data_IF_085871524911
#
_entry.id   IF_085871524911
#
_cell.length_a   1.000
_cell.length_b   1.000
_cell.length_c   1.000
_cell.angle_alpha   90.00
_cell.angle_beta   90.00
_cell.angle_gamma   90.00
#
_symmetry.space_group_name_H-M   'P 1'
#
loop_
_entity.id
_entity.type
_entity.pdbx_description
1 polymer ?
2 polymer ?
3 non-polymer ?
4 water ?
#
# COMPACT_ATOMS: atom_id res chain seq x y z
N UNK A 1 -1.42 -30.83 26.94
CA UNK A 1 -1.01 -30.10 25.75
C UNK A 1 -2.09 -29.12 25.31
N UNK A 2 -2.17 -27.98 25.98
CA UNK A 2 -3.14 -26.93 25.65
C UNK A 2 -2.36 -25.66 25.31
N UNK A 3 -2.27 -25.36 24.02
CA UNK A 3 -1.54 -24.19 23.56
C UNK A 3 -2.24 -22.91 24.02
N UNK A 4 -1.46 -21.84 24.12
CA UNK A 4 -2.03 -20.53 24.35
C UNK A 4 -2.74 -20.06 23.07
N UNK A 5 -3.75 -19.21 23.21
CA UNK A 5 -4.41 -18.68 22.01
C UNK A 5 -3.48 -17.75 21.25
N UNK A 6 -3.70 -17.69 19.94
CA UNK A 6 -3.04 -16.64 19.14
C UNK A 6 -3.90 -15.39 19.12
N UNK A 7 -5.23 -15.55 19.02
CA UNK A 7 -6.10 -14.38 19.00
C UNK A 7 -7.27 -14.59 19.93
N UNK A 8 -7.58 -13.58 20.74
CA UNK A 8 -8.70 -13.61 21.68
C UNK A 8 -9.54 -12.35 21.50
N UNK A 9 -10.78 -12.51 21.05
CA UNK A 9 -11.75 -11.43 20.94
C UNK A 9 -12.86 -11.72 21.95
N UNK A 10 -12.91 -10.92 23.00
CA UNK A 10 -13.88 -11.11 24.07
C UNK A 10 -14.86 -9.94 24.08
N UNK A 11 -16.15 -10.26 23.94
CA UNK A 11 -17.28 -9.33 23.96
C UNK A 11 -17.00 -8.04 23.22
N UNK A 12 -16.44 -8.16 22.02
CA UNK A 12 -16.19 -6.99 21.20
C UNK A 12 -17.43 -6.57 20.43
N UNK A 13 -17.63 -5.25 20.33
CA UNK A 13 -18.78 -4.69 19.66
C UNK A 13 -18.36 -3.50 18.81
N UNK A 14 -18.95 -3.38 17.63
CA UNK A 14 -18.73 -2.26 16.74
C UNK A 14 -20.07 -1.59 16.51
N UNK A 15 -20.20 -0.35 17.01
CA UNK A 15 -21.37 0.50 16.80
C UNK A 15 -20.95 1.65 15.88
N UNK A 16 -21.66 1.80 14.75
CA UNK A 16 -21.48 2.79 13.70
C UNK A 16 -22.63 3.81 13.73
N UNK A 17 -22.38 5.06 13.36
CA UNK A 17 -23.49 5.96 13.04
C UNK A 17 -24.10 5.58 11.70
N UNK A 18 -25.41 5.31 11.70
CA UNK A 18 -26.13 4.95 10.49
C UNK A 18 -27.12 6.07 10.18
N UNK A 19 -26.67 7.07 9.43
CA UNK A 19 -27.49 8.25 9.20
C UNK A 19 -27.64 9.03 10.49
N UNK A 20 -28.89 9.33 10.87
CA UNK A 20 -29.15 9.97 12.16
C UNK A 20 -29.22 8.96 13.30
N UNK A 21 -29.40 7.69 12.99
CA UNK A 21 -29.45 6.67 14.03
C UNK A 21 -28.10 5.98 14.14
N UNK A 22 -28.09 4.79 14.73
CA UNK A 22 -26.88 3.98 14.86
C UNK A 22 -27.19 2.55 14.45
N UNK A 23 -26.14 1.83 14.06
CA UNK A 23 -26.24 0.42 13.71
C UNK A 23 -25.17 -0.33 14.48
N UNK A 24 -25.54 -1.45 15.08
CA UNK A 24 -24.61 -2.27 15.85
C UNK A 24 -24.05 -3.31 14.89
N UNK A 25 -22.96 -2.93 14.21
CA UNK A 25 -22.35 -3.81 13.22
C UNK A 25 -21.84 -5.10 13.84
N UNK A 26 -21.47 -5.07 15.11
CA UNK A 26 -20.98 -6.29 15.77
C UNK A 26 -21.36 -6.25 17.24
N UNK A 27 -21.86 -7.38 17.76
CA UNK A 27 -22.53 -7.44 19.06
C UNK A 27 -21.88 -8.51 19.94
N UNK A 28 -20.96 -8.08 20.82
CA UNK A 28 -20.37 -8.91 21.88
C UNK A 28 -19.81 -10.23 21.32
N UNK A 29 -19.01 -10.13 20.27
CA UNK A 29 -18.45 -11.32 19.65
C UNK A 29 -17.30 -11.88 20.49
N UNK A 30 -17.30 -13.20 20.69
CA UNK A 30 -16.23 -13.90 21.39
C UNK A 30 -15.71 -15.01 20.49
N UNK A 31 -14.47 -14.88 20.03
CA UNK A 31 -13.77 -15.95 19.34
C UNK A 31 -12.36 -16.06 19.91
N UNK A 32 -11.78 -17.26 19.79
CA UNK A 32 -10.42 -17.52 20.24
C UNK A 32 -9.82 -18.55 19.30
N UNK A 33 -8.60 -18.30 18.84
CA UNK A 33 -7.96 -19.18 17.86
C UNK A 33 -6.49 -19.40 18.21
N UNK A 34 -6.05 -20.63 17.98
CA UNK A 34 -4.79 -21.24 18.34
C UNK A 34 -4.02 -21.65 17.10
N UNK A 35 -2.71 -21.89 17.23
CA UNK A 35 -1.91 -22.26 16.06
C UNK A 35 -2.43 -23.49 15.33
N UNK A 36 -2.44 -23.41 14.01
CA UNK A 36 -2.81 -24.53 13.15
C UNK A 36 -4.28 -24.73 12.92
N UNK A 37 -5.12 -23.77 13.29
CA UNK A 37 -6.56 -23.87 13.11
C UNK A 37 -7.02 -22.99 11.95
N UNK A 38 -7.94 -23.53 11.15
CA UNK A 38 -8.67 -22.76 10.14
C UNK A 38 -10.11 -22.66 10.65
N UNK A 39 -10.48 -21.49 11.14
CA UNK A 39 -11.83 -21.22 11.63
C UNK A 39 -12.57 -20.41 10.59
N UNK A 40 -13.71 -20.93 10.13
CA UNK A 40 -14.49 -20.26 9.11
C UNK A 40 -15.63 -19.47 9.76
N UNK A 41 -15.68 -18.18 9.45
CA UNK A 41 -16.79 -17.32 9.85
C UNK A 41 -17.85 -17.40 8.77
N UNK A 42 -19.06 -17.86 9.12
CA UNK A 42 -20.11 -18.05 8.14
C UNK A 42 -21.35 -17.29 8.58
N UNK A 43 -22.26 -17.08 7.64
CA UNK A 43 -23.48 -16.33 7.88
C UNK A 43 -23.91 -15.50 6.70
N UNK A 44 -25.23 -15.32 6.55
CA UNK A 44 -25.82 -14.53 5.48
C UNK A 44 -25.21 -13.14 5.39
N UNK A 45 -25.26 -12.53 4.21
CA UNK A 45 -24.65 -11.21 4.01
C UNK A 45 -25.27 -10.20 4.96
N UNK A 46 -24.45 -9.30 5.48
CA UNK A 46 -24.94 -8.30 6.40
C UNK A 46 -25.07 -8.75 7.84
N UNK A 47 -24.40 -9.83 8.23
CA UNK A 47 -24.46 -10.30 9.61
C UNK A 47 -23.16 -10.04 10.36
N UNK A 48 -22.24 -9.25 9.80
CA UNK A 48 -21.07 -8.80 10.52
C UNK A 48 -19.81 -9.62 10.31
N UNK A 49 -19.76 -10.46 9.28
CA UNK A 49 -18.58 -11.29 9.07
C UNK A 49 -17.34 -10.44 8.83
N UNK A 50 -17.40 -9.55 7.83
CA UNK A 50 -16.25 -8.71 7.52
C UNK A 50 -15.91 -7.75 8.65
N UNK A 51 -16.88 -7.39 9.50
CA UNK A 51 -16.57 -6.55 10.65
C UNK A 51 -15.78 -7.32 11.70
N UNK A 52 -16.19 -8.56 11.98
CA UNK A 52 -15.39 -9.41 12.85
C UNK A 52 -13.98 -9.56 12.30
N UNK A 53 -13.87 -9.74 10.98
CA UNK A 53 -12.54 -9.89 10.39
C UNK A 53 -11.71 -8.61 10.52
N UNK A 54 -12.36 -7.45 10.37
CA UNK A 54 -11.61 -6.19 10.41
C UNK A 54 -11.19 -5.81 11.82
N UNK A 55 -11.94 -6.22 12.84
CA UNK A 55 -11.42 -5.99 14.19
C UNK A 55 -10.37 -7.03 14.56
N UNK A 56 -10.52 -8.26 14.04
CA UNK A 56 -9.48 -9.26 14.25
C UNK A 56 -8.17 -8.86 13.59
N UNK A 57 -8.23 -8.06 12.53
CA UNK A 57 -7.04 -7.58 11.85
C UNK A 57 -6.57 -6.21 12.25
N UNK A 58 -7.12 -5.62 13.32
CA UNK A 58 -6.69 -4.32 13.82
C UNK A 58 -6.82 -3.24 12.76
N UNK A 59 -7.76 -3.42 11.85
CA UNK A 59 -8.13 -2.38 10.89
C UNK A 59 -9.15 -1.41 11.47
N UNK A 60 -9.77 -1.75 12.60
CA UNK A 60 -10.82 -0.96 13.21
C UNK A 60 -10.77 -1.17 14.72
N UNK A 61 -10.97 -0.08 15.46
CA UNK A 61 -11.00 -0.52 16.85
C UNK A 61 -12.43 -0.84 17.27
N UNK A 62 -12.61 -1.81 18.16
CA UNK A 62 -13.95 -2.04 18.71
C UNK A 62 -14.39 -0.84 19.53
N UNK A 63 -15.69 -0.57 19.54
CA UNK A 63 -16.16 0.51 20.39
C UNK A 63 -16.29 0.09 21.84
N UNK A 64 -16.48 -1.21 22.10
CA UNK A 64 -16.37 -1.78 23.44
C UNK A 64 -15.91 -3.22 23.29
N UNK A 65 -15.21 -3.73 24.30
CA UNK A 65 -14.70 -5.09 24.26
C UNK A 65 -13.24 -5.12 23.82
N UNK A 66 -12.71 -6.34 23.72
CA UNK A 66 -11.27 -6.50 23.59
C UNK A 66 -10.90 -7.45 22.45
N UNK A 67 -9.84 -7.06 21.72
CA UNK A 67 -9.16 -7.90 20.74
C UNK A 67 -7.69 -7.94 21.13
N UNK A 68 -7.18 -9.14 21.41
CA UNK A 68 -5.83 -9.33 21.91
C UNK A 68 -5.11 -10.33 21.03
N UNK A 69 -3.97 -9.92 20.46
CA UNK A 69 -3.07 -10.81 19.73
C UNK A 69 -1.92 -11.11 20.69
N UNK A 70 -1.98 -12.28 21.32
CA UNK A 70 -0.95 -12.68 22.28
C UNK A 70 0.41 -12.72 21.62
N UNK A 71 1.32 -11.88 22.09
CA UNK A 71 2.60 -11.65 21.45
C UNK A 71 2.72 -10.32 20.76
N UNK A 72 1.67 -9.50 20.78
CA UNK A 72 1.70 -8.15 20.25
C UNK A 72 1.33 -7.12 21.30
N UNK A 73 1.16 -7.53 22.56
CA UNK A 73 0.85 -6.61 23.64
C UNK A 73 1.87 -5.47 23.69
N UNK A 74 1.36 -4.23 23.74
CA UNK A 74 2.20 -3.05 23.76
C UNK A 74 2.36 -2.38 22.40
N UNK A 75 1.91 -3.01 21.33
CA UNK A 75 1.99 -2.44 19.99
C UNK A 75 0.66 -1.76 19.65
N UNK A 76 0.74 -0.66 18.92
CA UNK A 76 -0.46 -0.08 18.35
C UNK A 76 -0.92 -0.92 17.14
N UNK A 77 -2.11 -0.58 16.63
CA UNK A 77 -2.78 -1.45 15.65
C UNK A 77 -1.95 -1.62 14.39
N UNK A 78 -1.43 -0.53 13.83
CA UNK A 78 -0.68 -0.62 12.58
C UNK A 78 0.52 -1.55 12.73
N UNK A 79 1.32 -1.36 13.79
CA UNK A 79 2.47 -2.22 14.01
C UNK A 79 2.04 -3.65 14.29
N UNK A 80 0.89 -3.85 14.94
CA UNK A 80 0.39 -5.20 15.16
C UNK A 80 0.15 -5.90 13.83
N UNK A 81 -0.47 -5.20 12.88
CA UNK A 81 -0.61 -5.73 11.53
C UNK A 81 0.75 -5.98 10.89
N UNK A 82 1.62 -4.97 10.93
CA UNK A 82 2.91 -5.02 10.22
C UNK A 82 3.83 -6.11 10.75
N UNK A 83 3.68 -6.51 12.00
CA UNK A 83 4.60 -7.46 12.61
C UNK A 83 3.99 -8.83 12.88
N UNK A 84 2.65 -8.99 12.82
CA UNK A 84 2.08 -10.27 13.19
C UNK A 84 0.94 -10.79 12.31
N UNK A 85 0.45 -10.02 11.34
CA UNK A 85 -0.77 -10.40 10.63
C UNK A 85 -0.52 -10.47 9.13
N UNK A 86 -1.19 -11.43 8.49
CA UNK A 86 -1.23 -11.53 7.03
C UNK A 86 -2.66 -11.40 6.53
N UNK A 87 -2.80 -10.73 5.39
CA UNK A 87 -4.12 -10.31 4.87
C UNK A 87 -4.35 -10.88 3.48
N UNK A 88 -5.11 -11.96 3.39
CA UNK A 88 -5.59 -12.48 2.10
C UNK A 88 -6.88 -11.73 1.80
N UNK A 89 -6.74 -10.57 1.16
CA UNK A 89 -7.87 -9.72 0.86
C UNK A 89 -8.80 -10.40 -0.15
N UNK A 90 -10.05 -9.92 -0.18
CA UNK A 90 -11.00 -10.43 -1.16
C UNK A 90 -10.57 -10.07 -2.57
N UNK A 91 -10.26 -8.79 -2.80
CA UNK A 91 -9.57 -8.44 -4.03
C UNK A 91 -8.09 -8.77 -3.86
N UNK A 92 -7.44 -9.32 -4.89
CA UNK A 92 -6.00 -9.61 -4.79
C UNK A 92 -5.15 -8.44 -4.32
N UNK A 93 -5.55 -7.20 -4.62
CA UNK A 93 -4.88 -5.99 -4.11
C UNK A 93 -3.37 -6.06 -4.35
N UNK A 94 -3.00 -6.33 -5.60
CA UNK A 94 -1.62 -6.29 -6.03
C UNK A 94 -1.32 -4.92 -6.63
N UNK A 95 -0.08 -4.48 -6.45
CA UNK A 95 0.34 -3.15 -6.89
C UNK A 95 0.88 -3.25 -8.32
N UNK A 96 0.28 -2.48 -9.22
CA UNK A 96 0.47 -2.73 -10.64
C UNK A 96 1.91 -2.58 -11.11
N UNK A 97 2.63 -1.61 -10.55
CA UNK A 97 4.00 -1.35 -10.99
C UNK A 97 4.96 -2.45 -10.55
N UNK A 98 4.56 -3.29 -9.60
CA UNK A 98 5.45 -4.30 -9.06
C UNK A 98 5.26 -5.63 -9.78
N UNK A 99 6.35 -6.38 -9.87
CA UNK A 99 6.30 -7.76 -10.34
C UNK A 99 5.75 -8.65 -9.22
N UNK A 100 5.37 -9.87 -9.60
CA UNK A 100 4.82 -10.81 -8.63
C UNK A 100 5.76 -10.96 -7.43
N UNK A 101 7.04 -11.24 -7.71
CA UNK A 101 8.03 -11.36 -6.63
C UNK A 101 8.10 -10.07 -5.80
N UNK A 102 7.97 -8.92 -6.46
CA UNK A 102 8.04 -7.65 -5.72
C UNK A 102 6.83 -7.44 -4.83
N UNK A 103 5.68 -8.03 -5.16
CA UNK A 103 4.53 -8.01 -4.26
C UNK A 103 4.91 -8.61 -2.90
N UNK A 104 5.74 -9.65 -2.90
CA UNK A 104 6.21 -10.23 -1.66
C UNK A 104 7.31 -9.39 -1.04
N UNK A 105 8.27 -8.96 -1.87
CA UNK A 105 9.47 -8.28 -1.34
C UNK A 105 9.12 -6.96 -0.64
N UNK A 106 8.11 -6.24 -1.15
CA UNK A 106 7.86 -4.93 -0.56
C UNK A 106 7.37 -5.06 0.88
N UNK A 107 6.77 -6.20 1.26
CA UNK A 107 6.38 -6.36 2.65
C UNK A 107 7.59 -6.57 3.54
N UNK A 108 8.68 -7.11 2.99
CA UNK A 108 9.96 -7.06 3.69
C UNK A 108 10.44 -5.62 3.82
N UNK A 109 10.29 -4.84 2.75
CA UNK A 109 10.81 -3.47 2.75
C UNK A 109 10.15 -2.63 3.85
N UNK A 110 8.82 -2.55 3.85
CA UNK A 110 8.12 -1.73 4.84
C UNK A 110 8.26 -2.29 6.25
N UNK A 111 8.62 -3.56 6.39
CA UNK A 111 8.96 -4.15 7.69
C UNK A 111 10.34 -3.75 8.18
N UNK A 112 11.09 -3.00 7.39
CA UNK A 112 12.36 -2.44 7.81
C UNK A 112 13.60 -3.19 7.38
N UNK A 113 13.46 -4.36 6.75
CA UNK A 113 14.59 -5.25 6.52
C UNK A 113 14.88 -5.38 5.04
N UNK A 114 16.11 -5.79 4.74
CA UNK A 114 16.56 -5.99 3.37
C UNK A 114 15.77 -7.12 2.71
N UNK A 115 15.09 -6.88 1.59
CA UNK A 115 14.22 -7.91 1.01
C UNK A 115 14.95 -9.19 0.66
N UNK A 116 14.30 -10.32 0.96
CA UNK A 116 14.89 -11.65 0.79
C UNK A 116 14.32 -12.28 -0.48
N UNK A 117 15.10 -12.22 -1.56
CA UNK A 117 14.57 -12.67 -2.85
C UNK A 117 14.38 -14.18 -2.88
N UNK A 118 15.29 -14.94 -2.27
CA UNK A 118 15.17 -16.40 -2.29
C UNK A 118 13.93 -16.86 -1.54
N UNK A 119 13.65 -16.26 -0.38
CA UNK A 119 12.41 -16.57 0.34
C UNK A 119 11.19 -16.22 -0.48
N UNK A 120 11.24 -15.08 -1.18
CA UNK A 120 10.14 -14.69 -2.06
C UNK A 120 9.88 -15.76 -3.12
N UNK A 121 10.93 -16.21 -3.78
CA UNK A 121 10.77 -17.22 -4.83
C UNK A 121 10.30 -18.54 -4.26
N UNK A 122 10.81 -18.94 -3.09
CA UNK A 122 10.36 -20.16 -2.44
C UNK A 122 8.86 -20.09 -2.11
N UNK A 123 8.39 -18.93 -1.66
CA UNK A 123 6.98 -18.79 -1.32
C UNK A 123 6.08 -18.71 -2.55
N UNK A 124 6.58 -18.14 -3.65
CA UNK A 124 5.82 -18.19 -4.90
C UNK A 124 5.74 -19.63 -5.42
N UNK A 125 6.83 -20.38 -5.29
CA UNK A 125 6.79 -21.80 -5.62
C UNK A 125 5.80 -22.54 -4.73
N UNK A 126 5.72 -22.13 -3.47
CA UNK A 126 4.90 -22.83 -2.49
C UNK A 126 3.41 -22.70 -2.77
N UNK A 127 2.98 -21.55 -3.29
CA UNK A 127 1.58 -21.33 -3.59
C UNK A 127 1.29 -21.71 -5.04
N UNK A 128 2.24 -22.36 -5.69
CA UNK A 128 2.01 -22.90 -7.01
C UNK A 128 2.35 -21.99 -8.18
N UNK A 129 3.24 -21.03 -7.98
CA UNK A 129 3.70 -20.17 -9.07
C UNK A 129 5.22 -20.20 -9.16
N UNK A 130 5.79 -21.41 -9.10
CA UNK A 130 7.22 -21.58 -9.25
C UNK A 130 7.71 -20.96 -10.55
N UNK A 131 8.63 -20.00 -10.43
CA UNK A 131 9.26 -19.38 -11.56
C UNK A 131 8.55 -18.18 -12.15
N UNK A 132 7.34 -17.86 -11.70
CA UNK A 132 6.63 -16.70 -12.18
C UNK A 132 6.97 -15.44 -11.41
N UNK A 133 8.13 -15.40 -10.74
CA UNK A 133 8.48 -14.24 -9.93
C UNK A 133 8.54 -12.94 -10.71
N UNK A 134 8.82 -13.02 -12.00
CA UNK A 134 8.96 -11.83 -12.82
C UNK A 134 7.72 -11.36 -13.54
N UNK A 135 6.63 -12.13 -13.48
CA UNK A 135 5.42 -11.75 -14.21
C UNK A 135 4.85 -10.44 -13.68
N UNK A 136 4.39 -9.59 -14.60
CA UNK A 136 3.67 -8.39 -14.21
C UNK A 136 2.21 -8.75 -13.90
N UNK A 137 1.54 -7.85 -13.17
CA UNK A 137 0.19 -8.15 -12.69
C UNK A 137 -0.76 -8.38 -13.86
N UNK A 138 -0.58 -7.64 -14.96
CA UNK A 138 -1.42 -7.83 -16.13
C UNK A 138 -1.30 -9.23 -16.73
N UNK A 139 -0.20 -9.93 -16.43
CA UNK A 139 0.01 -11.27 -16.97
C UNK A 139 -0.50 -12.38 -16.08
N UNK A 140 -1.02 -12.07 -14.89
CA UNK A 140 -1.49 -13.07 -13.94
C UNK A 140 -3.01 -13.19 -14.01
N UNK A 141 -3.50 -14.42 -14.08
CA UNK A 141 -4.93 -14.67 -14.02
C UNK A 141 -5.44 -14.49 -12.59
N UNK A 142 -6.75 -14.30 -12.45
CA UNK A 142 -7.32 -14.04 -11.14
C UNK A 142 -6.94 -15.09 -10.11
N UNK A 143 -6.92 -16.35 -10.52
CA UNK A 143 -6.42 -17.39 -9.64
C UNK A 143 -4.98 -17.16 -9.23
N UNK A 144 -4.12 -16.87 -10.20
CA UNK A 144 -2.70 -16.63 -9.90
C UNK A 144 -2.52 -15.39 -9.06
N UNK A 145 -3.30 -14.34 -9.33
CA UNK A 145 -3.30 -13.15 -8.49
C UNK A 145 -3.58 -13.50 -7.04
N UNK A 146 -4.63 -14.30 -6.81
CA UNK A 146 -4.97 -14.68 -5.45
C UNK A 146 -3.85 -15.50 -4.81
N UNK A 147 -3.21 -16.38 -5.59
CA UNK A 147 -2.09 -17.14 -5.05
C UNK A 147 -0.94 -16.23 -4.63
N UNK A 148 -0.68 -15.19 -5.43
CA UNK A 148 0.34 -14.20 -5.06
C UNK A 148 -0.06 -13.50 -3.77
N UNK A 149 -1.34 -13.11 -3.67
CA UNK A 149 -1.85 -12.48 -2.45
C UNK A 149 -1.56 -13.35 -1.22
N UNK A 150 -1.77 -14.66 -1.35
CA UNK A 150 -1.49 -15.57 -0.24
C UNK A 150 -0.01 -15.60 0.08
N UNK A 151 0.83 -15.75 -0.94
CA UNK A 151 2.28 -15.77 -0.72
C UNK A 151 2.75 -14.49 -0.04
N UNK A 152 2.18 -13.34 -0.43
CA UNK A 152 2.50 -12.08 0.22
C UNK A 152 2.13 -12.13 1.69
N UNK A 153 0.95 -12.65 2.02
CA UNK A 153 0.57 -12.79 3.41
C UNK A 153 1.49 -13.73 4.19
N UNK A 154 2.13 -14.69 3.52
CA UNK A 154 3.07 -15.58 4.18
C UNK A 154 4.46 -14.98 4.38
N UNK A 155 4.81 -13.94 3.61
CA UNK A 155 6.18 -13.47 3.52
C UNK A 155 6.76 -13.08 4.88
N UNK A 156 5.95 -12.44 5.72
CA UNK A 156 6.39 -11.98 7.03
C UNK A 156 6.31 -12.97 8.15
N UNK A 157 6.03 -14.25 7.87
CA UNK A 157 5.87 -15.27 8.89
C UNK A 157 4.87 -14.83 9.97
N UNK A 158 3.65 -14.47 9.58
CA UNK A 158 2.68 -13.97 10.56
C UNK A 158 2.16 -15.11 11.42
N UNK A 159 1.65 -14.75 12.60
CA UNK A 159 0.98 -15.74 13.42
C UNK A 159 -0.51 -15.83 13.12
N UNK A 160 -1.10 -14.76 12.60
CA UNK A 160 -2.52 -14.69 12.31
C UNK A 160 -2.68 -14.41 10.82
N UNK A 161 -3.61 -15.12 10.18
CA UNK A 161 -3.89 -14.96 8.76
C UNK A 161 -5.38 -14.78 8.57
N UNK A 162 -5.78 -13.66 7.98
CA UNK A 162 -7.18 -13.33 7.78
C UNK A 162 -7.48 -13.37 6.29
N UNK A 163 -8.36 -14.29 5.90
CA UNK A 163 -8.80 -14.47 4.51
C UNK A 163 -10.23 -13.99 4.40
N UNK A 164 -10.45 -12.99 3.55
CA UNK A 164 -11.78 -12.40 3.37
C UNK A 164 -12.33 -12.87 2.03
N UNK A 165 -13.16 -13.92 2.07
CA UNK A 165 -13.79 -14.52 0.89
C UNK A 165 -12.87 -14.50 -0.33
N UNK A 166 -11.69 -15.10 -0.25
CA UNK A 166 -10.70 -14.94 -1.33
C UNK A 166 -11.01 -15.74 -2.59
N UNK A 167 -12.12 -16.45 -2.65
CA UNK A 167 -12.54 -17.18 -3.84
C UNK A 167 -13.80 -16.60 -4.46
N UNK A 168 -14.19 -15.38 -4.07
CA UNK A 168 -15.46 -14.83 -4.51
C UNK A 168 -15.52 -14.62 -6.02
N UNK A 169 -14.36 -14.43 -6.66
CA UNK A 169 -14.32 -14.15 -8.09
C UNK A 169 -13.74 -15.32 -8.89
N UNK A 170 -13.91 -16.55 -8.40
CA UNK A 170 -13.30 -17.73 -9.00
C UNK A 170 -14.33 -18.84 -9.18
N UNK A 171 -14.07 -19.73 -10.15
CA UNK A 171 -14.99 -20.82 -10.44
C UNK A 171 -14.82 -21.93 -9.40
N UNK A 172 -15.54 -23.04 -9.60
CA UNK A 172 -15.53 -24.12 -8.62
C UNK A 172 -14.14 -24.73 -8.45
N UNK A 173 -13.46 -25.00 -9.56
CA UNK A 173 -12.17 -25.68 -9.53
C UNK A 173 -11.10 -24.82 -8.86
N UNK A 174 -11.01 -23.55 -9.25
CA UNK A 174 -10.05 -22.63 -8.64
C UNK A 174 -10.40 -22.36 -7.18
N UNK A 175 -11.70 -22.25 -6.85
CA UNK A 175 -12.08 -22.05 -5.46
C UNK A 175 -11.61 -23.23 -4.60
N UNK A 176 -11.78 -24.46 -5.10
CA UNK A 176 -11.33 -25.62 -4.36
C UNK A 176 -9.81 -25.62 -4.20
N UNK A 177 -9.08 -25.29 -5.27
CA UNK A 177 -7.63 -25.21 -5.16
C UNK A 177 -7.20 -24.16 -4.14
N UNK A 178 -7.85 -23.01 -4.13
CA UNK A 178 -7.42 -21.92 -3.26
C UNK A 178 -7.73 -22.24 -1.81
N UNK A 179 -8.89 -22.84 -1.53
CA UNK A 179 -9.16 -23.18 -0.14
C UNK A 179 -8.30 -24.35 0.33
N UNK A 180 -7.98 -25.29 -0.57
CA UNK A 180 -7.03 -26.35 -0.20
C UNK A 180 -5.66 -25.76 0.13
N UNK A 181 -5.20 -24.79 -0.68
CA UNK A 181 -3.92 -24.13 -0.41
C UNK A 181 -3.95 -23.41 0.93
N UNK A 182 -5.07 -22.74 1.23
CA UNK A 182 -5.18 -22.04 2.51
C UNK A 182 -5.08 -23.00 3.68
N UNK A 183 -5.83 -24.11 3.64
CA UNK A 183 -5.74 -25.10 4.72
C UNK A 183 -4.34 -25.70 4.81
N UNK A 184 -3.70 -25.93 3.66
CA UNK A 184 -2.40 -26.58 3.66
C UNK A 184 -1.31 -25.69 4.25
N UNK A 185 -1.33 -24.38 3.96
CA UNK A 185 -0.33 -23.53 4.59
C UNK A 185 -0.71 -23.22 6.03
N UNK A 186 -2.01 -23.19 6.35
CA UNK A 186 -2.41 -23.05 7.76
C UNK A 186 -1.81 -24.17 8.60
N UNK A 187 -1.90 -25.40 8.11
CA UNK A 187 -1.30 -26.52 8.85
C UNK A 187 0.21 -26.50 8.79
N UNK A 188 0.78 -26.18 7.61
CA UNK A 188 2.24 -26.25 7.48
C UNK A 188 2.93 -25.19 8.33
N UNK A 189 2.47 -23.95 8.24
CA UNK A 189 3.13 -22.84 8.92
C UNK A 189 2.56 -22.56 10.30
N UNK A 190 1.64 -23.39 10.79
CA UNK A 190 1.03 -23.23 12.12
C UNK A 190 0.46 -21.82 12.30
N UNK A 191 -0.23 -21.34 11.26
CA UNK A 191 -0.95 -20.08 11.36
C UNK A 191 -2.30 -20.30 12.03
N UNK A 192 -2.79 -19.27 12.69
CA UNK A 192 -4.18 -19.20 13.10
C UNK A 192 -4.93 -18.43 12.01
N UNK A 193 -5.78 -19.13 11.27
CA UNK A 193 -6.42 -18.59 10.09
C UNK A 193 -7.91 -18.35 10.37
N UNK A 194 -8.34 -17.11 10.20
CA UNK A 194 -9.74 -16.73 10.19
C UNK A 194 -10.18 -16.53 8.76
N UNK A 195 -11.12 -17.33 8.28
CA UNK A 195 -11.56 -17.27 6.88
C UNK A 195 -13.05 -16.99 6.83
N UNK A 196 -13.42 -15.90 6.18
CA UNK A 196 -14.82 -15.57 5.93
C UNK A 196 -15.23 -16.18 4.60
N UNK A 197 -16.33 -16.94 4.60
CA UNK A 197 -16.90 -17.43 3.35
C UNK A 197 -18.41 -17.51 3.46
N UNK A 198 -19.04 -17.53 2.29
CA UNK A 198 -20.47 -17.74 2.17
C UNK A 198 -20.80 -19.02 1.41
N UNK A 199 -19.80 -19.72 0.89
CA UNK A 199 -20.00 -20.91 0.08
C UNK A 199 -19.82 -22.15 0.95
N UNK A 200 -20.89 -22.94 1.07
CA UNK A 200 -20.84 -24.10 1.96
C UNK A 200 -19.94 -25.20 1.40
N UNK A 201 -19.73 -25.21 0.07
CA UNK A 201 -18.79 -26.13 -0.56
C UNK A 201 -17.38 -25.97 -0.01
N UNK A 202 -17.18 -25.00 0.89
CA UNK A 202 -15.89 -24.75 1.49
C UNK A 202 -15.81 -25.18 2.96
N UNK A 203 -16.95 -25.33 3.64
CA UNK A 203 -16.91 -25.55 5.08
C UNK A 203 -16.18 -26.83 5.46
N UNK A 204 -16.13 -27.80 4.54
CA UNK A 204 -15.44 -29.05 4.80
C UNK A 204 -13.96 -28.84 5.12
N UNK A 205 -13.37 -27.74 4.65
CA UNK A 205 -11.95 -27.47 4.87
C UNK A 205 -11.68 -26.74 6.18
N UNK A 206 -12.69 -26.57 7.01
CA UNK A 206 -12.57 -25.86 8.28
C UNK A 206 -12.51 -26.86 9.44
N UNK A 207 -11.82 -26.45 10.50
CA UNK A 207 -11.88 -27.21 11.75
C UNK A 207 -13.10 -26.86 12.58
N UNK A 208 -13.57 -25.61 12.49
CA UNK A 208 -14.74 -25.16 13.21
C UNK A 208 -15.21 -23.84 12.59
N UNK A 209 -16.34 -23.33 13.10
CA UNK A 209 -16.98 -22.16 12.50
C UNK A 209 -17.34 -21.16 13.58
N UNK A 210 -17.57 -19.93 13.13
CA UNK A 210 -18.26 -18.91 13.89
C UNK A 210 -19.50 -18.54 13.08
N UNK A 211 -20.66 -18.97 13.56
CA UNK A 211 -21.91 -18.58 12.92
C UNK A 211 -22.27 -17.16 13.33
N UNK A 212 -22.48 -16.29 12.33
CA UNK A 212 -22.87 -14.92 12.53
C UNK A 212 -24.35 -14.78 12.25
N UNK A 213 -25.04 -14.04 13.12
CA UNK A 213 -26.43 -13.65 12.87
C UNK A 213 -26.65 -12.31 13.54
N UNK A 214 -26.88 -11.28 12.72
CA UNK A 214 -27.19 -9.94 13.22
C UNK A 214 -26.10 -9.41 14.13
N UNK A 215 -24.84 -9.58 13.73
CA UNK A 215 -23.73 -9.13 14.52
C UNK A 215 -23.43 -9.96 15.76
N UNK A 216 -24.20 -11.02 16.00
CA UNK A 216 -23.93 -11.94 17.11
C UNK A 216 -23.13 -13.12 16.58
N UNK A 217 -22.11 -13.53 17.32
CA UNK A 217 -21.22 -14.61 16.95
C UNK A 217 -21.42 -15.79 17.87
N UNK A 218 -21.42 -17.00 17.29
CA UNK A 218 -21.47 -18.24 18.07
C UNK A 218 -20.42 -19.20 17.55
N UNK A 219 -19.52 -19.63 18.43
CA UNK A 219 -18.48 -20.59 18.07
C UNK A 219 -19.06 -22.00 18.04
N UNK A 220 -18.98 -22.65 16.87
CA UNK A 220 -19.58 -23.95 16.63
C UNK A 220 -18.52 -24.93 16.12
N UNK A 221 -18.69 -26.20 16.48
CA UNK A 221 -17.90 -27.26 15.90
C UNK A 221 -18.58 -27.94 14.72
N UNK A 222 -19.86 -27.66 14.50
CA UNK A 222 -20.61 -28.25 13.40
C UNK A 222 -21.62 -27.27 12.84
N UNK B 1 10.30 4.31 -0.81
CA UNK B 1 11.14 4.62 -1.94
C UNK B 1 11.17 3.47 -2.95
N UNK B 2 10.92 2.26 -2.45
CA UNK B 2 10.75 1.07 -3.26
C UNK B 2 9.65 1.32 -4.30
N UNK B 3 8.41 1.49 -3.81
CA UNK B 3 7.27 1.66 -4.69
C UNK B 3 7.39 2.92 -5.54
N UNK B 4 7.99 3.98 -4.99
CA UNK B 4 8.15 5.21 -5.75
C UNK B 4 8.99 5.01 -7.00
N UNK B 5 10.17 4.40 -6.83
CA UNK B 5 11.05 4.15 -7.97
C UNK B 5 10.39 3.18 -8.95
N UNK B 6 9.71 2.15 -8.43
CA UNK B 6 9.05 1.21 -9.33
C UNK B 6 7.94 1.89 -10.12
N UNK B 7 7.24 2.84 -9.49
CA UNK B 7 6.24 3.63 -10.20
C UNK B 7 6.87 4.45 -11.31
N UNK B 8 7.99 5.11 -11.00
CA UNK B 8 8.72 5.86 -12.01
C UNK B 8 9.03 4.97 -13.22
N UNK B 9 9.53 3.76 -12.93
CA UNK B 9 9.90 2.84 -13.99
C UNK B 9 8.68 2.42 -14.81
N UNK B 10 7.63 1.96 -14.12
CA UNK B 10 6.48 1.36 -14.81
C UNK B 10 5.68 2.40 -15.59
N UNK B 11 5.63 3.64 -15.10
CA UNK B 11 4.91 4.69 -15.81
C UNK B 11 5.88 5.75 -16.32
N UNK B 12 6.88 5.31 -17.10
CA UNK B 12 7.97 6.21 -17.47
C UNK B 12 7.50 7.36 -18.34
N UNK B 13 6.40 7.19 -19.07
CA UNK B 13 5.90 8.23 -19.95
C UNK B 13 5.47 9.50 -19.26
N UNK B 14 4.52 9.37 -18.32
CA UNK B 14 4.01 10.55 -17.62
C UNK B 14 5.12 11.24 -16.82
N UNK B 15 5.97 10.46 -16.16
CA UNK B 15 7.04 11.05 -15.36
C UNK B 15 8.09 11.72 -16.24
N UNK B 16 8.37 11.15 -17.42
CA UNK B 16 9.30 11.80 -18.33
C UNK B 16 8.70 13.09 -18.87
N UNK B 17 7.39 13.12 -19.15
CA UNK B 17 6.76 14.34 -19.62
C UNK B 17 6.84 15.45 -18.57
N UNK B 18 6.51 15.12 -17.32
CA UNK B 18 6.53 16.16 -16.29
C UNK B 18 7.96 16.58 -15.96
N UNK B 19 8.93 15.65 -16.03
CA UNK B 19 10.32 16.02 -15.83
C UNK B 19 10.81 16.92 -16.96
N UNK B 20 10.37 16.67 -18.19
CA UNK B 20 10.71 17.56 -19.29
C UNK B 20 10.12 18.95 -19.08
N UNK B 21 8.87 19.01 -18.61
CA UNK B 21 8.25 20.32 -18.34
C UNK B 21 9.05 21.09 -17.29
N UNK B 22 9.36 20.44 -16.17
CA UNK B 22 10.04 21.14 -15.08
C UNK B 22 11.47 21.49 -15.48
N UNK B 23 12.14 20.61 -16.23
CA UNK B 23 13.49 20.93 -16.69
C UNK B 23 13.50 22.07 -17.69
N UNK B 24 12.50 22.11 -18.57
CA UNK B 24 12.38 23.21 -19.52
C UNK B 24 12.17 24.53 -18.80
N UNK B 25 11.31 24.55 -17.77
CA UNK B 25 11.07 25.81 -17.08
C UNK B 25 12.28 26.21 -16.23
N UNK B 26 12.99 25.24 -15.66
CA UNK B 26 14.23 25.57 -14.95
C UNK B 26 15.27 26.14 -15.90
N UNK B 27 15.35 25.60 -17.12
CA UNK B 27 16.28 26.14 -18.11
C UNK B 27 15.87 27.55 -18.52
N UNK B 28 14.56 27.79 -18.65
CA UNK B 28 14.05 29.13 -18.92
C UNK B 28 14.53 30.10 -17.83
N UNK B 29 14.39 29.71 -16.57
CA UNK B 29 14.81 30.59 -15.48
C UNK B 29 16.32 30.78 -15.50
N UNK B 30 17.07 29.72 -15.81
CA UNK B 30 18.52 29.82 -15.89
C UNK B 30 18.93 30.88 -16.90
N UNK B 31 18.36 30.80 -18.11
CA UNK B 31 18.70 31.78 -19.14
C UNK B 31 18.22 33.17 -18.75
N UNK B 32 17.06 33.28 -18.10
CA UNK B 32 16.54 34.59 -17.72
C UNK B 32 17.43 35.25 -16.68
N UNK B 33 17.91 34.50 -15.69
CA UNK B 33 18.82 35.08 -14.71
C UNK B 33 20.17 35.39 -15.33
N UNK B 34 20.65 34.53 -16.23
CA UNK B 34 21.91 34.79 -16.90
C UNK B 34 21.87 36.06 -17.74
N UNK B 35 20.72 36.36 -18.32
CA UNK B 35 20.60 37.62 -19.05
C UNK B 35 20.32 38.80 -18.13
N UNK B 36 19.63 38.57 -17.01
CA UNK B 36 19.46 39.62 -16.01
C UNK B 36 20.80 40.12 -15.52
N UNK B 37 21.69 39.20 -15.16
CA UNK B 37 23.03 39.58 -14.69
C UNK B 37 23.97 39.84 -15.86
N UNK B 221 13.74 45.45 -12.39
CA UNK B 221 12.44 45.24 -11.78
C UNK B 221 11.62 44.21 -12.55
N UNK B 222 11.47 44.47 -13.86
CA UNK B 222 10.66 43.60 -14.70
C UNK B 222 11.23 42.18 -14.76
N UNK B 223 12.56 42.07 -14.92
CA UNK B 223 13.18 40.76 -15.03
C UNK B 223 13.00 39.95 -13.74
N UNK B 224 13.22 40.58 -12.60
CA UNK B 224 13.07 39.89 -11.32
C UNK B 224 11.62 39.49 -11.08
N UNK B 225 10.67 40.35 -11.47
CA UNK B 225 9.26 39.99 -11.34
C UNK B 225 8.93 38.78 -12.19
N UNK B 226 9.43 38.74 -13.44
CA UNK B 226 9.19 37.58 -14.30
C UNK B 226 9.79 36.32 -13.69
N UNK B 227 11.01 36.41 -13.15
CA UNK B 227 11.64 35.25 -12.52
C UNK B 227 10.80 34.73 -11.35
N UNK B 228 10.29 35.64 -10.51
CA UNK B 228 9.50 35.22 -9.36
C UNK B 228 8.20 34.55 -9.80
N UNK B 229 7.50 35.15 -10.76
CA UNK B 229 6.25 34.55 -11.22
C UNK B 229 6.48 33.21 -11.91
N UNK B 230 7.62 33.03 -12.56
CA UNK B 230 7.88 31.73 -13.17
C UNK B 230 8.27 30.67 -12.15
N UNK B 231 8.96 31.06 -11.08
CA UNK B 231 9.12 30.16 -9.94
C UNK B 231 7.76 29.71 -9.42
N UNK B 232 6.84 30.65 -9.28
CA UNK B 232 5.50 30.32 -8.78
C UNK B 232 4.77 29.41 -9.76
N UNK B 233 4.97 29.61 -11.07
CA UNK B 233 4.37 28.73 -12.07
C UNK B 233 4.88 27.31 -11.92
N UNK B 234 6.20 27.15 -11.76
CA UNK B 234 6.76 25.82 -11.58
C UNK B 234 6.20 25.15 -10.33
N UNK B 235 6.07 25.93 -9.25
CA UNK B 235 5.48 25.39 -8.02
C UNK B 235 4.06 24.92 -8.24
N UNK B 236 3.26 25.71 -8.95
CA UNK B 236 1.86 25.33 -9.18
C UNK B 236 1.76 24.10 -10.07
N UNK B 237 2.62 23.99 -11.08
CA UNK B 237 2.62 22.81 -11.94
C UNK B 237 2.93 21.57 -11.12
N UNK B 238 3.95 21.66 -10.25
CA UNK B 238 4.30 20.53 -9.39
C UNK B 238 3.12 20.15 -8.49
N UNK B 239 2.48 21.14 -7.88
CA UNK B 239 1.37 20.88 -6.96
C UNK B 239 0.24 20.17 -7.68
N UNK B 240 -0.12 20.66 -8.87
CA UNK B 240 -1.20 20.07 -9.64
C UNK B 240 -0.90 18.61 -9.98
N UNK B 241 0.25 18.38 -10.61
CA UNK B 241 0.59 17.01 -11.02
C UNK B 241 0.62 16.08 -9.83
N UNK B 242 1.17 16.53 -8.70
CA UNK B 242 1.34 15.63 -7.58
C UNK B 242 0.03 15.34 -6.86
N UNK B 243 -0.88 16.32 -6.75
CA UNK B 243 -2.19 16.00 -6.20
C UNK B 243 -2.91 14.98 -7.07
N UNK B 244 -2.84 15.14 -8.40
CA UNK B 244 -3.51 14.17 -9.26
C UNK B 244 -2.87 12.79 -9.11
N UNK B 245 -1.54 12.73 -9.07
CA UNK B 245 -0.84 11.46 -8.94
C UNK B 245 -1.21 10.76 -7.64
N UNK B 246 -1.21 11.50 -6.52
CA UNK B 246 -1.55 10.93 -5.23
C UNK B 246 -3.00 10.44 -5.19
N UNK B 247 -3.93 11.26 -5.71
CA UNK B 247 -5.33 10.87 -5.75
C UNK B 247 -5.53 9.61 -6.59
N UNK B 248 -4.69 9.40 -7.60
CA UNK B 248 -4.76 8.16 -8.36
C UNK B 248 -4.11 6.99 -7.62
N UNK B 249 -3.08 7.27 -6.80
CA UNK B 249 -2.41 6.23 -6.02
C UNK B 249 -3.20 5.77 -4.79
N UNK B 250 -4.27 6.50 -4.44
CA UNK B 250 -5.02 6.23 -3.22
C UNK B 250 -5.17 4.74 -2.85
N UNK B 251 -5.56 3.88 -3.80
CA UNK B 251 -5.83 2.50 -3.39
C UNK B 251 -4.54 1.71 -3.11
N UNK B 252 -3.48 1.94 -3.88
CA UNK B 252 -2.20 1.32 -3.52
C UNK B 252 -1.75 1.77 -2.14
N UNK B 253 -1.92 3.07 -1.84
CA UNK B 253 -1.56 3.56 -0.51
C UNK B 253 -2.42 2.91 0.56
N UNK B 254 -3.69 2.68 0.25
CA UNK B 254 -4.60 2.05 1.21
C UNK B 254 -4.17 0.62 1.48
N UNK B 255 -3.81 -0.13 0.44
CA UNK B 255 -3.33 -1.50 0.61
C UNK B 255 -2.09 -1.52 1.50
N UNK B 256 -1.16 -0.60 1.23
CA UNK B 256 0.06 -0.55 2.03
C UNK B 256 -0.24 -0.24 3.49
N UNK B 257 -1.12 0.74 3.74
CA UNK B 257 -1.52 1.05 5.11
C UNK B 257 -2.13 -0.16 5.80
N UNK B 258 -3.03 -0.87 5.11
CA UNK B 258 -3.64 -2.07 5.67
C UNK B 258 -2.59 -3.10 6.04
N UNK B 259 -1.63 -3.34 5.14
CA UNK B 259 -0.58 -4.32 5.42
C UNK B 259 0.27 -3.88 6.60
N UNK B 260 0.41 -2.59 6.82
CA UNK B 260 1.03 -2.13 8.05
C UNK B 260 2.09 -1.06 7.87
N UNK B 261 2.13 -0.47 6.68
CA UNK B 261 3.09 0.58 6.40
C UNK B 261 2.78 1.81 7.26
N UNK B 262 3.84 2.41 7.80
CA UNK B 262 3.66 3.55 8.69
C UNK B 262 3.40 4.82 7.88
N UNK B 263 2.88 5.83 8.59
CA UNK B 263 2.73 7.16 8.02
C UNK B 263 4.08 7.71 7.59
N UNK B 264 5.09 7.61 8.46
CA UNK B 264 6.43 8.06 8.11
C UNK B 264 6.91 7.40 6.83
N UNK B 265 6.67 6.09 6.70
CA UNK B 265 7.10 5.34 5.53
C UNK B 265 6.42 5.85 4.26
N UNK B 266 5.09 5.94 4.29
CA UNK B 266 4.35 6.38 3.10
C UNK B 266 4.74 7.81 2.72
N UNK B 267 4.93 8.68 3.72
CA UNK B 267 5.28 10.06 3.45
C UNK B 267 6.68 10.15 2.85
N UNK B 268 7.63 9.39 3.38
CA UNK B 268 8.96 9.36 2.82
C UNK B 268 8.91 8.88 1.38
N UNK B 269 8.11 7.86 1.10
CA UNK B 269 8.01 7.34 -0.27
C UNK B 269 7.48 8.41 -1.23
N UNK B 270 6.36 9.04 -0.88
CA UNK B 270 5.77 10.05 -1.74
C UNK B 270 6.73 11.21 -1.97
N UNK B 271 7.30 11.74 -0.88
CA UNK B 271 8.19 12.89 -0.99
C UNK B 271 9.48 12.54 -1.73
N UNK B 272 9.98 11.31 -1.58
CA UNK B 272 11.18 10.94 -2.32
C UNK B 272 10.94 10.78 -3.80
N UNK B 273 9.78 10.21 -4.16
CA UNK B 273 9.38 10.19 -5.57
C UNK B 273 9.39 11.60 -6.14
N UNK B 274 8.70 12.51 -5.45
CA UNK B 274 8.63 13.89 -5.93
C UNK B 274 10.01 14.54 -6.02
N UNK B 275 10.85 14.33 -5.00
CA UNK B 275 12.16 14.96 -4.97
C UNK B 275 13.06 14.42 -6.07
N UNK B 276 13.00 13.11 -6.33
CA UNK B 276 13.82 12.52 -7.39
C UNK B 276 13.42 13.10 -8.74
N UNK B 277 12.11 13.18 -9.00
CA UNK B 277 11.67 13.72 -10.28
C UNK B 277 12.09 15.18 -10.43
N UNK B 278 11.91 15.97 -9.38
CA UNK B 278 12.27 17.39 -9.46
C UNK B 278 13.77 17.59 -9.57
N UNK B 279 14.57 16.73 -8.92
CA UNK B 279 16.02 16.81 -9.06
C UNK B 279 16.43 16.52 -10.49
N UNK B 280 15.90 15.45 -11.08
CA UNK B 280 16.19 15.15 -12.48
C UNK B 280 15.85 16.33 -13.38
N UNK B 281 14.64 16.89 -13.19
CA UNK B 281 14.21 18.04 -13.96
C UNK B 281 15.15 19.22 -13.85
N UNK B 282 15.39 19.70 -12.62
CA UNK B 282 16.21 20.88 -12.42
C UNK B 282 17.63 20.64 -12.91
N UNK B 283 18.16 19.42 -12.72
CA UNK B 283 19.53 19.15 -13.12
C UNK B 283 19.68 19.18 -14.63
N UNK B 284 18.81 18.46 -15.35
CA UNK B 284 18.90 18.49 -16.81
C UNK B 284 18.70 19.89 -17.34
N UNK B 285 17.70 20.61 -16.82
CA UNK B 285 17.46 21.97 -17.29
C UNK B 285 18.65 22.87 -17.07
N UNK B 286 19.20 22.87 -15.85
CA UNK B 286 20.32 23.75 -15.53
C UNK B 286 21.56 23.40 -16.33
N UNK B 287 21.83 22.10 -16.52
CA UNK B 287 23.00 21.72 -17.30
C UNK B 287 22.90 22.17 -18.75
N UNK B 288 21.78 21.88 -19.39
CA UNK B 288 21.65 22.26 -20.79
C UNK B 288 21.57 23.78 -20.92
N UNK B 289 21.03 24.48 -19.90
CA UNK B 289 21.00 25.93 -19.97
C UNK B 289 22.37 26.56 -19.82
N UNK B 290 23.21 26.01 -18.93
CA UNK B 290 24.58 26.50 -18.81
C UNK B 290 25.35 26.25 -20.10
N UNK B 291 25.14 25.08 -20.72
CA UNK B 291 25.77 24.81 -22.02
C UNK B 291 25.34 25.84 -23.06
N UNK B 292 24.02 26.08 -23.16
CA UNK B 292 23.53 27.03 -24.15
C UNK B 292 24.04 28.44 -23.87
N UNK B 293 24.18 28.79 -22.60
CA UNK B 293 24.70 30.11 -22.26
C UNK B 293 26.16 30.27 -22.62
N UNK B 294 26.97 29.23 -22.39
CA UNK B 294 28.36 29.28 -22.84
C UNK B 294 28.43 29.38 -24.36
N UNK B 295 27.48 28.77 -25.06
CA UNK B 295 27.49 28.85 -26.52
C UNK B 295 26.98 30.20 -27.03
N UNK B 296 26.12 30.88 -26.27
CA UNK B 296 25.47 32.10 -26.73
C UNK B 296 26.08 33.36 -26.13
N UNK B 297 27.07 33.23 -25.24
CA UNK B 297 27.68 34.40 -24.62
C UNK B 297 28.33 35.36 -25.62
N UNK B 298 28.41 35.00 -26.90
CA UNK B 298 29.07 35.84 -27.88
C UNK B 298 28.18 36.82 -28.61
N UNK B 299 26.90 36.48 -28.75
CA UNK B 299 25.98 37.32 -29.53
C UNK B 299 25.21 38.30 -28.65
N UNK B 300 24.82 37.88 -27.45
CA UNK B 300 24.08 38.73 -26.51
C UNK B 300 24.75 38.62 -25.16
N UNK B 301 24.95 39.73 -24.43
CA UNK B 301 25.68 39.67 -23.15
C UNK B 301 25.12 38.63 -22.18
N UNK B 302 25.83 37.51 -22.06
CA UNK B 302 25.43 36.43 -21.17
C UNK B 302 26.44 36.34 -20.03
N UNK B 303 25.92 36.27 -18.81
CA UNK B 303 26.74 36.09 -17.61
C UNK B 303 26.38 34.75 -17.00
N UNK B 304 27.27 33.77 -17.14
CA UNK B 304 27.09 32.45 -16.55
C UNK B 304 28.07 32.30 -15.39
N UNK B 305 27.53 32.13 -14.20
CA UNK B 305 28.34 31.79 -13.05
C UNK B 305 27.90 30.43 -12.52
N UNK B 306 28.43 30.02 -11.37
CA UNK B 306 27.96 28.79 -10.76
C UNK B 306 26.78 29.03 -9.83
N UNK B 307 26.75 30.18 -9.16
CA UNK B 307 25.56 30.56 -8.39
C UNK B 307 24.36 30.71 -9.30
N UNK B 308 24.55 31.39 -10.44
CA UNK B 308 23.48 31.70 -11.39
C UNK B 308 22.78 30.45 -11.89
N UNK B 309 23.35 29.28 -11.63
CA UNK B 309 22.80 28.02 -12.12
C UNK B 309 22.41 27.12 -10.96
N UNK B 310 23.15 27.20 -9.85
CA UNK B 310 22.86 26.33 -8.72
C UNK B 310 21.76 26.91 -7.83
N UNK B 311 21.80 28.21 -7.56
CA UNK B 311 20.79 28.89 -6.78
C UNK B 311 19.40 28.68 -7.34
N UNK B 312 19.21 28.91 -8.64
CA UNK B 312 17.91 28.57 -9.24
C UNK B 312 17.60 27.08 -9.22
N UNK B 313 18.59 26.21 -9.41
CA UNK B 313 18.34 24.78 -9.41
C UNK B 313 17.78 24.32 -8.07
N UNK B 314 18.55 24.52 -7.00
CA UNK B 314 18.08 24.15 -5.66
C UNK B 314 16.86 24.98 -5.25
N UNK B 315 16.73 26.21 -5.78
CA UNK B 315 15.59 27.03 -5.45
C UNK B 315 14.29 26.44 -5.96
N UNK B 316 14.25 26.10 -7.25
CA UNK B 316 13.08 25.44 -7.83
C UNK B 316 12.88 24.06 -7.22
N UNK B 317 13.98 23.38 -6.89
CA UNK B 317 13.87 22.09 -6.21
C UNK B 317 13.10 22.23 -4.89
N UNK B 318 13.48 23.21 -4.07
CA UNK B 318 12.80 23.40 -2.79
C UNK B 318 11.40 23.96 -2.98
N UNK B 319 11.21 24.83 -3.98
CA UNK B 319 9.87 25.26 -4.38
C UNK B 319 8.96 24.04 -4.56
N UNK B 320 9.38 23.15 -5.45
CA UNK B 320 8.58 21.97 -5.73
C UNK B 320 8.45 21.03 -4.53
N UNK B 321 9.45 20.98 -3.66
CA UNK B 321 9.35 20.09 -2.50
C UNK B 321 8.35 20.62 -1.48
N UNK B 322 8.36 21.93 -1.23
CA UNK B 322 7.32 22.54 -0.40
C UNK B 322 5.95 22.27 -1.01
N UNK B 323 5.82 22.48 -2.33
CA UNK B 323 4.57 22.19 -2.99
C UNK B 323 4.15 20.73 -2.92
N UNK B 324 5.13 19.82 -2.97
CA UNK B 324 4.84 18.39 -2.90
C UNK B 324 4.36 18.00 -1.52
N UNK B 325 4.95 18.58 -0.48
CA UNK B 325 4.40 18.43 0.86
C UNK B 325 2.95 18.89 0.90
N UNK B 326 2.68 20.08 0.35
CA UNK B 326 1.30 20.58 0.26
C UNK B 326 0.41 19.56 -0.42
N UNK B 327 0.94 18.90 -1.46
CA UNK B 327 0.14 18.01 -2.29
C UNK B 327 -0.19 16.71 -1.57
N UNK B 328 0.82 16.07 -0.98
CA UNK B 328 0.62 14.73 -0.40
C UNK B 328 0.30 14.84 1.08
N UNK B 329 0.00 16.05 1.57
CA UNK B 329 -0.47 16.27 2.93
C UNK B 329 -1.41 15.19 3.45
N UNK B 330 -2.25 14.62 2.58
CA UNK B 330 -3.24 13.63 2.99
C UNK B 330 -2.91 12.23 2.48
N UNK B 331 -1.63 11.94 2.25
CA UNK B 331 -1.22 10.55 2.03
C UNK B 331 -1.34 9.77 3.33
N UNK B 332 -1.01 10.40 4.46
CA UNK B 332 -1.14 9.78 5.76
C UNK B 332 -2.60 9.63 6.21
N UNK B 333 -3.56 10.07 5.39
CA UNK B 333 -4.97 10.11 5.76
C UNK B 333 -5.75 8.87 5.35
N UNK B 334 -5.31 8.16 4.31
CA UNK B 334 -6.13 7.15 3.66
C UNK B 334 -6.54 6.05 4.65
N UNK B 335 -7.81 5.64 4.58
CA UNK B 335 -8.39 4.62 5.45
C UNK B 335 -8.08 3.23 4.93
N UNK B 336 -7.31 2.43 5.67
CA UNK B 336 -6.93 1.10 5.17
C UNK B 336 -8.11 0.18 4.88
N UNK B 337 -9.29 0.43 5.47
CA UNK B 337 -10.44 -0.43 5.20
C UNK B 337 -10.92 -0.30 3.76
N UNK B 338 -10.42 0.71 3.04
CA UNK B 338 -10.62 0.78 1.59
C UNK B 338 -10.15 -0.50 0.93
N UNK B 339 -9.06 -1.08 1.43
CA UNK B 339 -8.53 -2.31 0.88
C UNK B 339 -9.51 -3.47 1.06
N UNK B 340 -10.37 -3.39 2.08
CA UNK B 340 -11.29 -4.48 2.36
C UNK B 340 -12.44 -4.56 1.37
N UNK B 341 -12.69 -3.50 0.61
CA UNK B 341 -13.81 -3.48 -0.30
C UNK B 341 -13.60 -4.27 -1.57
N UNK B 342 -14.36 -3.95 -2.61
CA UNK B 342 -14.26 -4.66 -3.89
C UNK B 342 -13.88 -3.70 -4.99
X LIG C 1 -21.28 -9.45 6.30
X LIG C 1 -19.82 -9.38 6.34
X LIG C 1 -21.84 -8.43 7.19
X LIG C 1 -21.73 -9.21 4.93
X LIG C 1 -21.71 -10.79 6.74
#
# INVERSE_FOLDING_TARGET
MSAAPVLSITNASVVYPDGISTVTALDSANVEIFPGELVAIVGESGSGKSTLLSIAGFLQEPTSGTVTLHGAEGLDATSTRREHIGFVFQQPNLLGSLTAREQLLITDHLRGIKPRKDRADELLARVGLKGLGGRRVAQLSGGQRQRVNIARALMGNPQLLLADEPTSALDARLSKEIVELLRDVTKEFALATLMVTHDRSQLAYADRFVEMADGKALQTAKLWSHPQFEK
MFLGIRDIRAAAGRFALIASVVGLITLLIVMLTGLTQGLGKQNTSAIEALAPHSVVFTTAGGSSPEFTSSEISEQQAERWKDSTPLGVSQTRIESDQNANTTAVMGLPEGTPLPDSVGGFIEQGALLPAELADFLHVRAGDHITLGGATVTVAGTVKTENYSHTPVVWVDTATWQLVSHTKAVGTVLLLNQEPTIQPQDNEVVTDLKGAFQAMPAYKSERSSLLSMQAFLYIISALVTVAFLTVWTLQRTRDIAVLAALGASKRYLLIDALGQAAIILAAGVALGAGIGALLGWLIAGSVPFSLGWVSVLGPALGIWLLGLIGATIAVRNVTKVDPQIALGATA
SO4 S O1 O2 O3 O4
#
